data_IF_657663728223
#
_entry.id   IF_657663728223
#
_cell.length_a   1.000
_cell.length_b   1.000
_cell.length_c   1.000
_cell.angle_alpha   90.00
_cell.angle_beta   90.00
_cell.angle_gamma   90.00
#
_symmetry.space_group_name_H-M   'P 1'
#
loop_
_entity.id
_entity.type
_entity.pdbx_description
1 polymer ?
#
# COMPACT_ATOMS: atom_id res chain seq x y z
N UNK A 1 21.47 6.35 55.22
CA UNK A 1 20.55 5.78 55.11
C UNK A 1 19.47 6.59 54.10
N UNK A 2 18.22 5.95 53.40
CA UNK A 2 17.30 6.45 52.67
C UNK A 2 17.87 6.24 50.88
N UNK A 3 17.24 4.87 50.78
CA UNK A 3 16.11 4.19 50.38
C UNK A 3 14.85 4.35 49.67
N UNK A 4 15.07 3.92 47.98
CA UNK A 4 14.38 3.87 46.77
C UNK A 4 14.27 2.80 46.58
N UNK A 5 13.57 2.15 46.97
CA UNK A 5 13.14 0.36 46.24
C UNK A 5 11.93 0.71 46.14
N UNK A 6 11.27 0.77 44.97
CA UNK A 6 9.62 0.81 44.60
C UNK A 6 9.70 1.05 42.83
N UNK A 7 9.42 -0.15 42.47
CA UNK A 7 8.81 -0.55 41.10
C UNK A 7 8.05 -1.97 41.38
N UNK A 8 7.09 -1.82 42.28
CA UNK A 8 5.61 -1.88 41.52
C UNK A 8 5.33 -2.70 41.04
N UNK A 9 5.52 -4.27 40.46
CA UNK A 9 4.43 -4.98 40.92
C UNK A 9 3.05 -4.60 40.00
N UNK A 10 3.09 -4.14 38.76
CA UNK A 10 1.85 -4.19 38.12
C UNK A 10 1.61 -5.44 37.19
N UNK A 11 1.13 -6.53 37.74
CA UNK A 11 0.07 -7.42 36.56
C UNK A 11 -0.81 -6.67 35.81
N UNK A 12 -1.01 -6.55 34.87
CA UNK A 12 -2.35 -6.88 33.71
C UNK A 12 -2.44 -7.50 32.58
N UNK A 13 -3.32 -7.77 32.21
CA UNK A 13 -3.67 -9.01 31.92
C UNK A 13 -4.69 -8.78 30.92
N UNK A 14 -4.94 -10.10 29.90
CA UNK A 14 -5.63 -10.60 29.22
C UNK A 14 -4.83 -10.72 27.22
N UNK A 15 -4.44 -11.78 27.13
CA UNK A 15 -4.59 -12.33 25.78
C UNK A 15 -6.29 -12.91 25.59
N UNK A 16 -6.54 -12.30 24.07
CA UNK A 16 -7.94 -12.72 23.99
C UNK A 16 -9.01 -11.83 23.99
N UNK A 17 -9.31 -10.67 23.26
CA UNK A 17 -10.39 -11.53 22.44
C UNK A 17 -10.32 -9.54 21.60
N UNK A 18 -10.23 -9.80 20.50
CA UNK A 18 -11.35 -8.72 19.71
C UNK A 18 -11.87 -9.47 18.78
N UNK A 19 -12.97 -9.52 18.15
CA UNK A 19 -13.99 -9.66 17.01
C UNK A 19 -13.55 -8.35 16.48
N UNK A 20 -12.47 -8.29 15.61
CA UNK A 20 -12.75 -7.55 14.30
C UNK A 20 -14.01 -7.18 13.85
N UNK A 21 -15.11 -6.07 14.23
CA UNK A 21 -16.09 -6.22 13.24
C UNK A 21 -15.71 -5.79 11.57
N UNK A 22 -16.73 -6.47 10.86
CA UNK A 22 -16.25 -6.16 9.67
C UNK A 22 -17.12 -5.29 9.23
N UNK A 23 -16.16 -4.64 8.48
CA UNK A 23 -16.22 -3.13 8.59
C UNK A 23 -16.17 -3.60 6.96
N UNK A 24 -16.93 -4.09 5.88
CA UNK A 24 -17.18 -4.11 4.30
C UNK A 24 -17.34 -3.13 3.87
N UNK A 25 -16.06 -2.52 3.75
CA UNK A 25 -16.42 -0.89 3.01
C UNK A 25 -16.21 -1.57 1.76
N UNK A 26 -17.22 -1.53 0.91
CA UNK A 26 -16.97 -1.87 -0.86
C UNK A 26 -16.02 -0.52 -1.27
N UNK A 27 -14.80 -1.56 -2.04
CA UNK A 27 -13.90 -0.64 -2.69
C UNK A 27 -14.13 -1.80 -3.80
N UNK A 28 -14.07 -1.34 -5.47
CA UNK A 28 -14.67 -1.53 -6.31
C UNK A 28 -13.89 -2.85 -7.15
N UNK A 29 -14.17 -3.53 -7.74
CA UNK A 29 -14.01 -4.69 -9.03
C UNK A 29 -12.46 -4.50 -9.36
N UNK A 30 -12.27 -5.57 -8.51
CA UNK A 30 -10.83 -6.28 -9.23
C UNK A 30 -11.43 -7.05 -10.71
N UNK A 31 -11.32 -5.78 -11.71
CA UNK A 31 -11.10 -6.29 -12.95
C UNK A 31 -9.58 -5.54 -13.21
N UNK A 32 -8.95 -6.25 -14.08
CA UNK A 32 -7.78 -5.60 -14.58
C UNK A 32 -8.06 -4.37 -15.37
N UNK A 33 -8.30 -3.96 -15.04
CA UNK A 33 -8.28 -2.53 -15.31
C UNK A 33 -7.21 -1.62 -15.03
N UNK A 34 -5.77 -1.82 -15.51
CA UNK A 34 -4.96 -1.13 -15.58
C UNK A 34 -5.36 0.54 -16.23
N UNK A 35 -6.09 1.11 -15.16
CA UNK A 35 -6.55 2.58 -15.30
C UNK A 35 -5.28 3.37 -15.03
N UNK A 36 -5.72 4.75 -15.46
CA UNK A 36 -4.58 5.92 -15.18
C UNK A 36 -4.18 6.14 -13.79
N UNK A 37 -5.28 5.94 -13.12
CA UNK A 37 -4.70 6.32 -11.60
C UNK A 37 -4.04 5.23 -10.58
N UNK A 38 -4.81 4.39 -11.02
CA UNK A 38 -3.92 2.95 -11.11
C UNK A 38 -2.14 2.84 -11.38
N UNK A 39 -1.61 3.30 -12.66
CA UNK A 39 -0.38 3.04 -12.69
C UNK A 39 0.00 4.04 -12.13
N UNK A 40 -1.04 5.62 -12.11
CA UNK A 40 -0.33 6.93 -11.59
C UNK A 40 0.49 6.32 -10.28
N UNK A 41 -0.01 5.64 -9.53
CA UNK A 41 0.13 4.98 -8.17
C UNK A 41 1.20 4.25 -8.19
N UNK A 42 2.44 3.99 -9.23
CA UNK A 42 2.97 3.00 -9.05
C UNK A 42 4.52 3.61 -9.36
N UNK A 43 5.68 3.32 -8.88
CA UNK A 43 6.78 3.44 -9.15
C UNK A 43 7.13 3.94 -10.61
N UNK A 44 8.35 4.77 -10.83
CA UNK A 44 8.56 4.93 -12.32
C UNK A 44 9.45 4.02 -12.59
N UNK A 45 10.09 2.96 -11.87
CA UNK A 45 10.55 1.33 -12.41
C UNK A 45 9.60 0.79 -12.94
N UNK A 46 8.45 0.37 -12.07
CA UNK A 46 7.13 -0.64 -12.70
C UNK A 46 6.53 0.07 -13.62
N UNK A 47 6.17 1.24 -14.08
CA UNK A 47 6.04 1.87 -15.37
C UNK A 47 6.82 1.45 -16.63
N UNK A 48 8.45 2.44 -16.29
CA UNK A 48 9.32 1.55 -16.96
C UNK A 48 9.22 0.15 -17.77
N UNK A 49 9.26 -0.84 -16.72
CA UNK A 49 8.76 -2.21 -16.75
C UNK A 49 7.82 -2.88 -17.80
N UNK A 50 6.87 -1.94 -16.85
CA UNK A 50 5.38 -2.30 -17.79
C UNK A 50 5.33 -1.82 -19.43
N UNK A 51 6.05 -0.55 -19.58
CA UNK A 51 6.07 -0.17 -20.82
C UNK A 51 6.95 -0.90 -21.63
N UNK A 52 7.89 -1.31 -21.00
CA UNK A 52 8.98 -2.49 -21.91
C UNK A 52 8.25 -3.56 -22.55
N UNK A 53 7.76 -4.32 -21.48
CA UNK A 53 7.09 -5.00 -21.53
C UNK A 53 5.94 -5.14 -22.61
N UNK A 54 4.89 -3.94 -22.88
CA UNK A 54 3.84 -3.37 -23.23
C UNK A 54 4.75 -3.04 -24.99
N UNK A 55 5.91 -3.36 -24.95
CA UNK A 55 7.12 -2.77 -25.92
C UNK A 55 6.46 -0.65 -26.69
N UNK A 56 6.25 -0.18 -25.75
CA UNK A 56 5.73 1.42 -25.56
C UNK A 56 6.85 2.02 -25.00
N UNK A 57 7.57 3.22 -25.63
CA UNK A 57 8.47 4.11 -25.09
C UNK A 57 8.57 4.57 -23.72
N UNK A 58 9.61 4.19 -23.26
CA UNK A 58 10.03 4.82 -21.56
C UNK A 58 10.65 6.08 -21.36
N UNK A 59 11.27 6.98 -22.86
CA UNK A 59 11.55 7.68 -22.84
C UNK A 59 10.61 8.79 -22.66
N UNK A 60 10.30 10.28 -21.40
CA UNK A 60 9.36 10.84 -20.85
C UNK A 60 9.44 11.24 -19.34
N UNK A 61 8.45 11.73 -19.21
CA UNK A 61 7.62 11.77 -17.81
C UNK A 61 7.32 10.61 -17.46
N UNK A 62 7.04 10.69 -16.24
CA UNK A 62 5.69 9.70 -15.65
C UNK A 62 4.39 9.44 -16.20
N UNK A 63 3.80 10.65 -16.85
CA UNK A 63 2.85 10.95 -17.51
C UNK A 63 2.60 10.33 -18.61
N UNK A 64 4.00 10.27 -19.49
CA UNK A 64 3.90 10.02 -21.09
C UNK A 64 3.83 8.74 -20.95
N UNK A 65 4.56 8.02 -20.22
CA UNK A 65 4.61 6.32 -19.97
C UNK A 65 3.58 5.67 -19.30
N UNK A 66 2.71 6.54 -18.65
CA UNK A 66 0.94 6.12 -18.24
C UNK A 66 0.22 6.19 -19.43
N UNK A 67 0.10 7.46 -20.05
CA UNK A 67 -0.63 7.62 -21.32
C UNK A 67 -0.10 6.67 -22.22
N UNK A 68 0.61 6.49 -22.77
CA UNK A 68 1.22 5.28 -23.67
C UNK A 68 0.71 3.75 -23.87
N UNK A 69 0.90 3.68 -22.00
CA UNK A 69 0.33 2.20 -21.70
C UNK A 69 -1.29 2.05 -21.40
N UNK A 70 -1.63 3.11 -21.92
CA UNK A 70 -3.22 3.41 -21.98
C UNK A 70 -4.20 3.21 -23.05
N UNK A 71 -3.21 3.81 -24.46
CA UNK A 71 -3.06 4.05 -25.76
C UNK A 71 -3.40 2.25 -26.08
#
# INVERSE_FOLDING_TARGET
AEAMESISEKATPAKKESPKPAAKKEAPVETSAESEPALMKLKKDELVEKAKAAGVATSGTKADIVARLLE
#
